data_IF_125883123108
#
_entry.id   IF_125883123108
#
_cell.length_a   1.000
_cell.length_b   1.000
_cell.length_c   1.000
_cell.angle_alpha   90.00
_cell.angle_beta   90.00
_cell.angle_gamma   90.00
#
_symmetry.space_group_name_H-M   'P 1'
#
loop_
_entity.id
_entity.type
_entity.pdbx_description
1 polymer ?
#
# COMPACT_ATOMS: atom_id res chain seq x y z
N UNK A 1 59.47 -70.41 -24.58
CA UNK A 1 58.28 -70.54 -24.60
C UNK A 1 57.91 -69.27 -23.79
N UNK A 2 57.76 -68.08 -24.21
CA UNK A 2 57.31 -66.86 -23.73
C UNK A 2 55.66 -66.65 -23.69
N UNK A 3 55.06 -66.69 -22.36
CA UNK A 3 54.06 -66.62 -22.18
C UNK A 3 53.36 -64.78 -22.02
N UNK A 4 52.87 -64.27 -22.51
CA UNK A 4 52.21 -62.97 -22.69
C UNK A 4 50.85 -62.83 -21.59
N UNK A 5 50.92 -62.42 -20.71
CA UNK A 5 49.62 -62.26 -19.82
C UNK A 5 49.35 -61.11 -19.89
N UNK A 6 48.11 -60.31 -20.65
CA UNK A 6 47.77 -59.31 -20.74
C UNK A 6 46.69 -59.07 -19.96
N UNK A 7 47.19 -57.84 -19.23
CA UNK A 7 46.31 -57.36 -18.46
C UNK A 7 45.18 -56.10 -18.64
N UNK A 8 43.89 -56.40 -18.98
CA UNK A 8 43.05 -55.23 -19.14
C UNK A 8 42.80 -54.67 -17.97
N UNK A 9 43.30 -53.46 -17.73
CA UNK A 9 42.89 -52.36 -16.49
C UNK A 9 40.81 -51.90 -17.36
N UNK A 10 39.89 -51.92 -16.58
CA UNK A 10 39.07 -51.40 -16.75
C UNK A 10 38.85 -50.14 -16.19
N UNK A 11 38.76 -48.81 -16.62
CA UNK A 11 38.51 -47.74 -16.11
C UNK A 11 37.35 -47.67 -15.76
N UNK A 12 36.40 -47.55 -14.41
CA UNK A 12 35.47 -47.35 -14.28
C UNK A 12 35.56 -45.78 -14.07
N UNK A 13 34.60 -45.06 -14.90
CA UNK A 13 34.31 -43.42 -14.67
C UNK A 13 33.10 -43.12 -14.01
N UNK A 14 33.22 -42.96 -12.55
CA UNK A 14 32.41 -42.57 -11.73
C UNK A 14 32.08 -41.28 -12.04
N UNK A 15 30.88 -41.18 -12.62
CA UNK A 15 29.77 -39.39 -12.87
C UNK A 15 29.51 -39.48 -11.74
N UNK A 16 30.31 -38.39 -10.84
CA UNK A 16 29.52 -38.10 -9.60
C UNK A 16 28.08 -37.38 -9.96
N UNK A 17 26.73 -37.32 -9.02
CA UNK A 17 26.10 -36.93 -9.39
C UNK A 17 26.46 -35.28 -9.04
N UNK A 18 26.61 -34.31 -10.28
CA UNK A 18 26.24 -33.08 -9.88
C UNK A 18 25.43 -32.68 -9.12
N UNK A 19 25.12 -32.86 -7.90
CA UNK A 19 24.26 -31.97 -6.64
C UNK A 19 23.75 -30.61 -7.21
N UNK A 20 22.46 -30.30 -7.91
CA UNK A 20 22.33 -28.88 -8.16
C UNK A 20 21.70 -28.44 -7.08
N UNK A 21 22.93 -27.27 -6.45
CA UNK A 21 22.57 -26.72 -5.81
C UNK A 21 21.53 -25.82 -5.90
N UNK A 22 20.04 -26.52 -5.18
CA UNK A 22 19.25 -25.22 -5.20
C UNK A 22 19.30 -23.62 -4.68
N UNK A 23 19.06 -23.04 -5.50
CA UNK A 23 19.51 -21.96 -5.54
C UNK A 23 18.12 -21.23 -4.05
N UNK A 24 18.79 -21.14 -3.67
CA UNK A 24 18.00 -19.83 -1.92
C UNK A 24 17.18 -18.74 -2.80
N UNK A 25 15.82 -18.87 -2.28
CA UNK A 25 14.55 -18.21 -2.67
C UNK A 25 15.08 -17.13 -2.61
N UNK A 26 14.65 -15.99 -3.95
CA UNK A 26 14.30 -14.70 -3.33
C UNK A 26 13.37 -14.53 -2.94
N UNK A 27 13.54 -13.77 -1.87
CA UNK A 27 12.55 -13.12 -0.70
C UNK A 27 12.51 -11.74 -0.54
N UNK A 28 10.87 -11.57 -0.97
CA UNK A 28 9.86 -9.97 -1.24
C UNK A 28 9.49 -10.07 0.04
N UNK A 29 9.83 -8.93 0.76
CA UNK A 29 9.22 -8.17 1.79
C UNK A 29 7.94 -7.42 1.52
N UNK A 30 6.81 -7.56 1.67
CA UNK A 30 5.80 -6.97 1.09
C UNK A 30 5.11 -6.09 2.10
N UNK A 31 5.12 -4.90 2.58
CA UNK A 31 4.36 -4.35 3.91
C UNK A 31 3.08 -3.04 3.14
N UNK A 32 2.84 -3.37 4.19
CA UNK A 32 1.48 -2.43 3.97
C UNK A 32 0.61 -2.28 5.54
N UNK A 33 0.08 -1.17 5.86
CA UNK A 33 -0.79 -0.66 6.54
C UNK A 33 -1.76 -0.38 6.95
N UNK A 34 -2.13 -1.42 6.73
CA UNK A 34 -4.50 -1.87 7.06
C UNK A 34 -4.38 -3.33 7.20
N UNK A 35 -5.19 -3.80 7.87
CA UNK A 35 -5.61 -4.83 8.34
C UNK A 35 -5.68 -5.99 7.58
N UNK A 36 -5.14 -7.29 7.50
CA UNK A 36 -5.61 -8.55 6.26
C UNK A 36 -6.11 -8.51 5.79
N UNK A 37 -8.05 -8.24 6.34
CA UNK A 37 -9.26 -8.23 6.05
C UNK A 37 -9.84 -7.77 4.78
N UNK A 38 -8.85 -6.38 4.84
CA UNK A 38 -8.99 -5.34 3.83
C UNK A 38 -8.88 -5.64 2.69
N UNK A 39 -9.64 -5.12 1.19
CA UNK A 39 -9.43 -5.33 -0.14
C UNK A 39 -7.78 -5.09 0.22
N UNK A 40 -6.85 -4.34 0.38
CA UNK A 40 -5.28 -4.29 0.34
C UNK A 40 -4.93 -5.11 0.36
N UNK A 41 -4.88 -5.62 1.85
CA UNK A 41 -4.54 -6.96 2.78
C UNK A 41 -4.86 -8.20 2.19
N UNK A 42 -5.85 -8.24 1.92
CA UNK A 42 -6.30 -9.62 0.26
C UNK A 42 -6.08 -10.02 -0.84
N UNK A 43 -5.45 -8.75 -1.23
CA UNK A 43 -4.55 -8.49 -2.37
C UNK A 43 -3.12 -8.79 -2.40
N UNK A 44 -2.48 -8.49 -0.98
CA UNK A 44 -1.47 -8.99 -1.09
C UNK A 44 -0.79 -10.35 -0.78
N UNK A 45 -1.96 -11.23 0.13
CA UNK A 45 -2.04 -12.03 0.27
C UNK A 45 -2.10 -13.22 -0.69
N UNK A 46 -2.80 -12.64 -2.20
CA UNK A 46 -3.03 -13.30 -3.20
C UNK A 46 -1.55 -13.15 -3.91
N UNK A 47 -1.31 -11.74 -3.98
CA UNK A 47 0.18 -11.66 -4.41
C UNK A 47 0.66 -12.84 -4.23
N UNK A 48 0.78 -12.76 -2.80
CA UNK A 48 1.53 -13.56 -2.86
C UNK A 48 1.88 -15.18 -2.78
N UNK A 49 0.31 -15.51 -2.81
CA UNK A 49 0.30 -17.08 -3.74
C UNK A 49 0.29 -17.09 -4.89
N UNK A 50 0.19 -16.37 -5.60
CA UNK A 50 0.08 -16.26 -7.17
C UNK A 50 1.65 -15.84 -7.50
N UNK A 51 2.87 -15.05 -6.81
CA UNK A 51 4.06 -15.09 -6.99
C UNK A 51 4.68 -16.28 -6.85
N UNK A 52 4.48 -16.99 -5.50
CA UNK A 52 5.43 -18.06 -5.11
C UNK A 52 4.90 -19.00 -5.88
N UNK A 53 3.34 -19.73 -5.86
CA UNK A 53 2.95 -20.88 -7.24
C UNK A 53 3.28 -20.46 -8.77
N UNK A 54 3.81 -19.57 -9.32
CA UNK A 54 4.10 -19.19 -11.06
C UNK A 54 5.76 -19.17 -11.19
N UNK A 55 6.31 -18.50 -10.01
CA UNK A 55 7.92 -19.17 -9.66
C UNK A 55 8.27 -20.28 -9.64
N UNK A 56 7.60 -21.32 -8.95
CA UNK A 56 8.23 -22.45 -8.35
C UNK A 56 8.47 -22.47 -7.15
N UNK A 57 8.06 -21.30 -6.09
CA UNK A 57 8.94 -21.76 -4.86
C UNK A 57 10.25 -20.23 -5.40
N UNK A 58 10.27 -20.36 -6.57
CA UNK A 58 11.96 -19.09 -6.71
C UNK A 58 11.69 -17.90 -6.06
N UNK A 59 10.46 -17.30 -5.70
CA UNK A 59 10.63 -16.07 -5.12
C UNK A 59 9.74 -16.51 -3.78
N UNK A 60 9.86 -16.01 -2.35
CA UNK A 60 9.10 -16.12 -1.85
C UNK A 60 8.54 -14.70 -1.44
N UNK A 61 7.07 -14.26 -0.79
CA UNK A 61 6.91 -13.39 -0.57
C UNK A 61 6.34 -13.03 1.09
N UNK A 62 6.89 -12.12 1.61
CA UNK A 62 7.00 -11.98 3.39
C UNK A 62 5.82 -11.30 3.55
N UNK A 63 4.43 -11.04 4.08
CA UNK A 63 3.49 -9.81 3.94
C UNK A 63 3.53 -9.61 5.39
N UNK A 64 3.70 -7.73 5.40
CA UNK A 64 4.05 -7.38 6.64
C UNK A 64 2.46 -6.23 6.94
N UNK A 65 1.14 -6.98 7.07
CA UNK A 65 0.20 -5.97 7.77
C UNK A 65 0.35 -4.84 8.26
N UNK A 66 -0.65 -4.13 9.10
CA UNK A 66 -0.45 -3.35 10.11
C UNK A 66 0.14 -2.41 10.16
N UNK A 67 0.96 -1.51 9.54
CA UNK A 67 2.35 -1.07 9.98
C UNK A 67 3.05 -2.03 10.80
N UNK A 68 3.73 -3.71 10.86
CA UNK A 68 4.12 -3.86 11.61
C UNK A 68 5.66 -4.01 10.75
N UNK A 69 5.89 -3.69 10.30
CA UNK A 69 7.33 -3.23 9.46
C UNK A 69 7.54 -2.12 9.38
N UNK A 70 6.65 -0.94 8.72
CA UNK A 70 6.91 0.35 8.47
C UNK A 70 5.36 0.76 8.58
N UNK A 71 5.26 2.40 9.15
CA UNK A 71 4.37 3.21 8.65
C UNK A 71 4.22 4.25 7.69
N UNK A 72 2.91 4.39 7.61
CA UNK A 72 2.67 4.83 6.11
C UNK A 72 3.41 6.53 6.00
N UNK A 73 4.12 6.93 6.65
CA UNK A 73 4.84 8.20 6.67
C UNK A 73 6.58 7.77 6.83
N UNK A 74 6.69 6.87 6.61
CA UNK A 74 8.36 6.14 6.30
C UNK A 74 8.60 4.92 5.41
N UNK A 75 7.45 4.02 5.24
CA UNK A 75 7.29 3.22 4.33
C UNK A 75 8.47 3.21 3.01
N UNK A 76 7.76 4.56 2.21
CA UNK A 76 8.49 4.86 1.24
C UNK A 76 10.32 4.95 1.52
N UNK A 77 10.15 6.04 1.81
CA UNK A 77 11.79 5.68 2.09
C UNK A 77 12.70 4.15 2.38
N UNK A 78 11.85 3.65 3.29
CA UNK A 78 12.40 2.58 3.48
C UNK A 78 12.34 1.14 1.87
N UNK A 79 11.41 1.57 0.96
CA UNK A 79 11.43 1.17 -0.21
C UNK A 79 12.73 1.78 -0.80
N UNK A 80 12.89 3.19 -1.33
CA UNK A 80 14.35 3.81 -1.92
C UNK A 80 14.89 3.53 -1.37
N UNK A 81 15.28 2.62 0.01
CA UNK A 81 16.53 2.32 0.75
C UNK A 81 16.62 0.80 0.44
N UNK A 82 15.71 0.17 -0.14
CA UNK A 82 15.79 -1.08 -0.63
C UNK A 82 15.70 -2.39 1.54
N UNK A 83 15.35 -1.70 2.26
CA UNK A 83 14.76 -2.18 3.20
C UNK A 83 13.63 -2.68 3.08
N UNK A 84 12.43 -2.76 2.41
CA UNK A 84 11.23 -3.69 1.73
C UNK A 84 11.73 -3.75 0.14
N UNK A 85 11.01 -4.43 -0.07
CA UNK A 85 10.98 -4.39 -2.03
C UNK A 85 9.87 -4.05 -2.74
N UNK A 86 8.85 -4.36 -1.73
CA UNK A 86 7.23 -4.28 -2.43
C UNK A 86 5.91 -3.71 -1.10
N UNK A 87 5.52 -2.47 -1.64
CA UNK A 87 4.56 -1.48 -0.92
C UNK A 87 3.14 -1.24 -1.79
N UNK A 88 2.28 -0.91 -0.80
CA UNK A 88 0.95 -0.48 -1.58
C UNK A 88 0.69 0.98 -0.74
N UNK A 89 1.33 1.64 -0.71
CA UNK A 89 0.87 3.27 -0.50
C UNK A 89 -0.22 3.70 -1.07
N UNK A 90 -1.10 4.52 -0.46
CA UNK A 90 -2.31 5.57 -0.92
C UNK A 90 -1.65 6.81 -1.98
N UNK A 91 -2.27 6.53 -3.12
CA UNK A 91 -2.27 8.18 -3.79
C UNK A 91 -1.45 9.09 -3.29
N UNK A 92 -2.44 9.61 -2.17
CA UNK A 92 -1.87 10.36 -1.40
C UNK A 92 -0.11 10.77 -1.02
N UNK A 93 0.05 9.43 -0.82
CA UNK A 93 1.82 9.77 -0.20
C UNK A 93 2.54 10.19 -1.75
N UNK A 94 2.52 10.11 -2.59
CA UNK A 94 3.31 10.06 -4.06
C UNK A 94 3.88 11.73 -4.17
N UNK A 95 2.59 12.79 -3.91
CA UNK A 95 2.82 14.07 -4.05
C UNK A 95 3.77 14.89 -3.06
N UNK A 96 3.91 14.34 -1.71
CA UNK A 96 4.94 14.94 -0.89
C UNK A 96 6.58 14.59 -1.32
N UNK A 97 6.80 13.55 -1.97
CA UNK A 97 7.80 13.03 -2.71
C UNK A 97 8.13 13.77 -4.24
N UNK A 98 7.22 14.81 -4.03
CA UNK A 98 7.16 15.22 -5.74
C UNK A 98 7.01 15.16 -6.44
N UNK A 99 5.94 13.86 -6.55
CA UNK A 99 5.02 13.31 -8.14
C UNK A 99 3.72 14.00 -8.18
N UNK A 100 3.50 14.92 -7.89
CA UNK A 100 1.86 16.10 -7.22
C UNK A 100 1.08 15.60 -8.47
N UNK A 101 1.13 14.49 -9.61
CA UNK A 101 0.23 14.24 -10.55
C UNK A 101 -0.59 13.09 -9.72
N UNK A 102 -0.04 12.77 -8.37
CA UNK A 102 -0.87 11.69 -7.95
C UNK A 102 -1.90 12.67 -6.90
N UNK A 103 -1.56 14.12 -6.59
CA UNK A 103 -2.48 14.73 -5.78
C UNK A 103 -3.67 15.01 -6.63
N UNK A 104 -4.04 14.77 -7.15
CA UNK A 104 -5.31 14.82 -8.48
C UNK A 104 -6.48 13.84 -7.74
N UNK A 105 -5.92 12.69 -6.92
CA UNK A 105 -6.84 11.55 -6.58
C UNK A 105 -7.41 12.09 -5.10
N UNK A 106 -6.93 13.46 -4.70
CA UNK A 106 -6.92 13.97 -3.50
C UNK A 106 -8.50 15.04 -3.85
N UNK A 107 -8.29 15.78 -4.97
CA UNK A 107 -8.85 16.47 -5.07
C UNK A 107 -10.77 16.26 -4.63
N UNK A 108 -11.80 16.94 -3.78
CA UNK A 108 -12.57 16.51 -3.88
C UNK A 108 -13.50 16.65 -5.00
N UNK A 109 -14.55 15.69 -5.42
CA UNK A 109 -15.81 15.44 -5.93
C UNK A 109 -15.27 15.08 -7.70
N UNK A 110 -14.13 15.15 -7.61
CA UNK A 110 -13.41 15.42 -9.20
C UNK A 110 -13.50 13.26 -9.81
N UNK A 111 -13.70 12.53 -8.95
CA UNK A 111 -13.83 11.19 -9.27
C UNK A 111 -15.47 11.15 -9.01
N UNK A 112 -16.36 11.00 -9.76
CA UNK A 112 -17.55 11.12 -9.43
C UNK A 112 -18.09 9.38 -9.00
N UNK A 113 -17.98 8.15 -9.68
CA UNK A 113 -17.70 7.34 -9.33
C UNK A 113 -16.42 5.99 -10.26
N UNK A 114 -16.44 4.72 -9.97
CA UNK A 114 -15.89 3.90 -10.16
C UNK A 114 -15.18 3.87 -11.31
N UNK A 115 -16.57 3.98 -12.73
CA UNK A 115 -16.43 4.08 -14.13
C UNK A 115 -15.14 5.03 -14.34
N UNK A 116 -15.34 6.11 -13.64
CA UNK A 116 -14.31 7.96 -14.08
C UNK A 116 -13.18 7.37 -13.43
N UNK A 117 -12.97 6.68 -12.10
CA UNK A 117 -12.00 6.40 -11.72
C UNK A 117 -11.00 4.96 -12.90
N UNK A 118 -11.57 4.46 -13.02
CA UNK A 118 -11.04 3.21 -13.73
C UNK A 118 -10.65 3.42 -15.24
N UNK A 119 -11.55 4.85 -15.74
CA UNK A 119 -11.07 5.26 -17.24
C UNK A 119 -9.36 5.84 -16.63
N UNK A 120 -9.30 6.51 -15.44
CA UNK A 120 -8.03 7.71 -15.18
C UNK A 120 -6.84 6.43 -15.12
N UNK A 121 -7.10 4.89 -13.73
CA UNK A 121 -5.95 4.24 -13.23
C UNK A 121 -5.65 3.39 -14.60
N UNK A 122 -6.61 2.89 -15.34
CA UNK A 122 -6.40 1.98 -16.12
C UNK A 122 -5.86 2.06 -17.78
N UNK A 123 -6.56 3.63 -17.54
CA UNK A 123 -5.84 4.45 -19.06
C UNK A 123 -4.98 4.95 -19.12
N UNK A 124 -4.35 5.67 -20.49
CA UNK A 124 -3.17 6.29 -20.50
C UNK A 124 -2.58 7.28 -19.58
N UNK A 125 -3.49 7.34 -18.91
CA UNK A 125 -2.66 8.89 -18.06
C UNK A 125 -2.38 8.42 -16.60
N UNK A 126 -3.19 6.85 -16.47
CA UNK A 126 -2.51 6.43 -14.97
C UNK A 126 -1.26 5.61 -15.34
N UNK A 127 -1.09 5.01 -16.35
CA UNK A 127 0.03 4.50 -17.13
C UNK A 127 1.16 4.96 -16.79
N UNK A 128 0.89 6.67 -17.83
CA UNK A 128 1.82 7.46 -17.57
C UNK A 128 2.34 8.18 -16.12
N UNK A 129 1.44 8.24 -15.08
CA UNK A 129 2.01 8.21 -13.68
C UNK A 129 2.55 7.23 -12.96
N UNK A 130 2.26 6.02 -13.15
CA UNK A 130 2.61 4.87 -12.51
C UNK A 130 4.88 4.73 -12.97
N UNK A 131 4.67 5.54 -14.77
CA UNK A 131 5.88 5.62 -15.14
C UNK A 131 6.94 6.80 -14.21
N UNK A 132 6.20 7.66 -14.37
CA UNK A 132 7.03 8.90 -13.09
C UNK A 132 7.78 8.22 -12.25
N UNK A 133 7.44 7.26 -11.44
CA UNK A 133 7.75 6.42 -10.04
C UNK A 133 8.92 6.13 -10.51
N UNK A 134 9.19 5.66 -11.34
CA UNK A 134 11.04 5.58 -12.24
C UNK A 134 11.93 6.30 -11.59
N UNK A 135 11.68 7.72 -12.23
CA UNK A 135 12.61 8.84 -12.22
C UNK A 135 12.38 9.51 -10.65
N UNK A 136 12.17 7.98 -8.95
CA UNK A 136 12.02 8.12 -7.98
C UNK A 136 12.91 6.56 -7.56
N UNK A 137 13.31 5.76 -8.22
CA UNK A 137 13.34 4.86 -7.97
C UNK A 137 12.70 3.71 -7.61
N UNK A 138 11.88 4.25 -7.85
CA UNK A 138 10.47 2.74 -7.58
C UNK A 138 9.70 2.53 -9.17
N UNK A 139 9.20 1.11 -9.00
CA UNK A 139 8.66 0.75 -10.32
C UNK A 139 7.11 0.89 -9.91
N UNK A 140 6.12 1.09 -10.35
CA UNK A 140 4.45 1.61 -10.39
C UNK A 140 4.10 -0.26 -10.94
N UNK A 141 3.36 -0.61 -10.49
CA UNK A 141 3.20 -1.94 -11.39
C UNK A 141 1.78 -1.91 -11.70
N UNK A 142 0.73 -1.33 -10.14
CA UNK A 142 -0.81 -1.29 -10.59
C UNK A 142 -1.48 -0.44 -9.64
N UNK A 143 -2.97 -0.02 -9.91
CA UNK A 143 -3.52 0.60 -9.24
C UNK A 143 -4.39 -0.79 -8.48
N UNK A 144 -4.99 -0.32 -7.10
CA UNK A 144 -5.51 -0.83 -6.36
C UNK A 144 -6.05 -0.27 -5.52
N UNK A 145 -7.80 -0.62 -5.93
CA UNK A 145 -9.01 -0.21 -4.99
C UNK A 145 -9.13 -0.24 -3.63
N UNK A 146 -9.60 0.53 -2.97
CA UNK A 146 -10.03 0.62 -1.54
C UNK A 146 -11.94 1.49 -1.51
N UNK A 147 -11.56 2.89 -2.07
CA UNK A 147 -13.32 2.98 -2.06
C UNK A 147 -13.20 4.46 -1.47
N UNK A 148 -14.49 5.02 -1.87
CA UNK A 148 -14.73 6.43 -1.30
C UNK A 148 -14.73 6.63 -0.12
N UNK A 149 -14.36 8.16 0.26
CA UNK A 149 -13.86 8.14 1.71
C UNK A 149 -15.26 9.13 2.19
N UNK A 150 -15.01 8.58 3.70
CA UNK A 150 -16.36 9.16 4.45
C UNK A 150 -15.42 9.74 5.39
N UNK A 151 -16.45 10.59 6.19
CA UNK A 151 -16.01 11.55 7.45
C UNK A 151 -16.71 10.46 8.67
N UNK A 152 -15.83 10.42 9.85
CA UNK A 152 -15.97 10.52 10.97
C UNK A 152 -15.86 11.62 12.39
N UNK A 153 -16.65 11.94 13.10
CA UNK A 153 -16.71 12.46 14.32
C UNK A 153 -17.31 12.07 15.22
N UNK A 154 -17.51 12.81 16.58
CA UNK A 154 -17.90 12.47 18.22
C UNK A 154 -19.74 13.33 17.75
N UNK A 155 -19.63 13.93 16.64
CA UNK A 155 -20.91 15.25 16.70
C UNK A 155 -20.91 14.80 14.83
N UNK A 156 -22.03 14.98 14.75
CA UNK A 156 -22.63 14.91 12.94
C UNK A 156 -21.96 15.84 12.67
N UNK A 157 -21.72 15.79 10.71
CA UNK A 157 -21.09 16.66 10.16
C UNK A 157 -22.11 16.93 8.53
N UNK A 158 -22.83 17.45 8.84
CA UNK A 158 -24.15 18.34 7.45
C UNK A 158 -23.64 19.10 7.03
N UNK A 159 -23.30 19.88 7.23
CA UNK A 159 -22.58 20.76 6.41
C UNK A 159 -21.29 21.63 6.59
N UNK A 160 -20.76 22.03 5.53
CA UNK A 160 -18.83 22.85 6.23
C UNK A 160 -18.91 23.76 7.47
N UNK A 161 -20.30 24.13 7.94
CA UNK A 161 -19.86 25.04 9.00
C UNK A 161 -19.41 23.64 9.91
N UNK A 162 -19.85 23.08 10.05
CA UNK A 162 -19.79 21.63 11.30
C UNK A 162 -18.60 21.48 11.71
N UNK A 163 -17.54 21.62 10.30
CA UNK A 163 -16.12 21.20 10.77
C UNK A 163 -15.18 22.09 11.72
N UNK A 164 -15.82 23.31 11.41
CA UNK A 164 -15.00 24.61 12.21
C UNK A 164 -14.43 24.47 13.67
N UNK A 165 -12.98 24.82 13.24
CA UNK A 165 -11.95 24.33 14.77
C UNK A 165 -11.79 22.78 15.07
N UNK A 166 -12.63 21.98 13.74
CA UNK A 166 -12.48 20.48 14.42
C UNK A 166 -10.95 20.12 14.64
N UNK A 167 -10.33 18.96 14.73
CA UNK A 167 -9.23 19.06 14.68
C UNK A 167 -8.97 17.26 13.78
N UNK A 168 -8.52 17.46 12.63
CA UNK A 168 -9.19 16.21 11.40
C UNK A 168 -7.57 15.54 11.45
N UNK A 169 -7.65 14.64 11.46
CA UNK A 169 -6.62 13.37 10.92
C UNK A 169 -6.45 13.50 9.19
N UNK A 170 -5.65 13.97 8.49
CA UNK A 170 -5.52 13.37 7.35
C UNK A 170 -4.27 12.74 6.96
N UNK A 171 -3.88 12.15 5.83
CA UNK A 171 -2.40 11.48 5.25
C UNK A 171 -1.91 12.66 4.75
N UNK A 172 -0.82 12.32 4.42
CA UNK A 172 0.26 13.23 4.16
C UNK A 172 0.10 13.91 2.38
N UNK A 173 -1.05 14.82 2.60
CA UNK A 173 -1.17 15.21 1.23
C UNK A 173 -1.66 16.83 1.46
N UNK A 174 -0.85 17.80 0.53
CA UNK A 174 -1.09 19.72 0.83
C UNK A 174 -3.09 19.59 0.19
N UNK A 175 -3.07 18.64 -0.37
CA UNK A 175 -4.34 19.15 -1.22
C UNK A 175 -5.50 18.61 0.28
N UNK A 176 -5.62 17.67 0.62
CA UNK A 176 -5.57 17.50 1.49
C UNK A 176 -6.03 18.75 2.60
N UNK A 177 -4.43 18.88 2.90
CA UNK A 177 -4.22 19.88 4.49
C UNK A 177 -5.31 21.38 3.95
N UNK A 178 -4.85 21.30 2.51
CA UNK A 178 -6.14 22.87 2.02
C UNK A 178 -7.42 22.72 2.08
N UNK A 179 -7.78 21.59 1.63
CA UNK A 179 -9.59 21.14 1.81
C UNK A 179 -10.31 20.90 3.47
N UNK A 180 -9.19 20.95 4.48
CA UNK A 180 -10.14 20.32 5.42
C UNK A 180 -9.69 22.27 6.09
N UNK A 181 -8.43 23.00 5.44
CA UNK A 181 -8.13 24.25 6.18
C UNK A 181 -9.87 25.39 5.65
N UNK A 182 -9.68 24.93 4.80
CA UNK A 182 -11.56 25.83 3.45
C UNK A 182 -12.62 25.09 4.32
N UNK A 183 -12.95 24.46 5.00
CA UNK A 183 -13.62 23.74 6.23
C UNK A 183 -13.73 24.79 7.20
N UNK A 184 -12.57 25.02 7.48
CA UNK A 184 -12.44 25.84 8.67
C UNK A 184 -11.84 24.91 10.02
N UNK A 185 -11.33 23.69 9.36
CA UNK A 185 -10.85 22.44 10.54
C UNK A 185 -9.37 22.59 10.75
N UNK A 186 -8.95 21.93 11.43
CA UNK A 186 -7.38 22.07 11.55
C UNK A 186 -6.82 20.81 11.33
N UNK A 187 -6.14 20.23 10.15
CA UNK A 187 -5.71 19.01 9.70
C UNK A 187 -4.41 19.05 10.27
N UNK A 188 -4.71 17.69 10.80
CA UNK A 188 -3.55 17.04 11.45
C UNK A 188 -3.00 15.72 11.06
N UNK A 189 -1.53 16.09 9.89
CA UNK A 189 -0.79 14.46 10.14
C UNK A 189 -0.17 13.71 10.82
N UNK A 190 -0.79 12.30 10.63
CA UNK A 190 -0.61 11.29 11.25
C UNK A 190 -0.49 10.08 10.84
N UNK A 191 0.31 9.52 11.55
CA UNK A 191 0.46 7.86 10.79
C UNK A 191 -0.99 7.15 10.67
N UNK A 192 -1.16 6.36 9.92
CA UNK A 192 -2.40 5.55 9.89
C UNK A 192 -2.88 4.80 11.45
N UNK A 193 -1.19 3.89 11.89
CA UNK A 193 -1.41 3.09 13.04
C UNK A 193 -1.81 3.86 14.41
N UNK A 194 -1.77 5.43 14.08
CA UNK A 194 -1.76 6.49 15.45
C UNK A 194 -3.30 6.82 15.45
N UNK A 195 -4.29 6.70 14.36
CA UNK A 195 -5.36 7.29 14.18
C UNK A 195 -6.16 7.03 15.55
N UNK A 196 -6.70 5.27 15.60
CA UNK A 196 -7.27 4.95 16.91
C UNK A 196 -6.47 5.52 18.20
N UNK A 197 -5.61 5.51 18.27
CA UNK A 197 -5.57 6.29 19.80
C UNK A 197 -5.76 7.77 19.50
N UNK A 198 -5.39 8.56 19.09
CA UNK A 198 -5.32 9.65 18.82
C UNK A 198 -7.25 10.26 18.49
N UNK A 199 -7.93 9.32 17.93
CA UNK A 199 -9.21 9.47 18.20
C UNK A 199 -9.82 9.10 19.65
N UNK A 200 -9.71 8.25 20.49
CA UNK A 200 -9.89 8.11 21.60
C UNK A 200 -9.35 8.73 22.79
N UNK A 201 -8.15 9.52 22.79
CA UNK A 201 -7.94 10.34 23.47
C UNK A 201 -7.80 11.58 22.85
N UNK A 202 -8.93 12.01 22.41
CA UNK A 202 -9.29 13.19 21.49
C UNK A 202 -8.04 14.38 21.45
N UNK A 203 -6.68 13.88 20.65
CA UNK A 203 -5.94 14.97 19.91
C UNK A 203 -6.65 15.11 18.85
N UNK A 204 -7.21 13.90 18.00
CA UNK A 204 -8.29 14.34 16.94
C UNK A 204 -9.65 14.53 17.12
N UNK A 205 -10.48 14.78 16.91
CA UNK A 205 -11.73 14.62 16.77
C UNK A 205 -12.00 14.32 15.88
N UNK A 206 -12.18 14.02 14.46
CA UNK A 206 -12.42 13.06 13.45
C UNK A 206 -11.38 12.53 12.68
N UNK A 207 -11.53 11.81 11.29
CA UNK A 207 -11.16 11.57 10.76
C UNK A 207 -11.95 11.41 9.18
N UNK A 208 -10.82 11.27 7.92
CA UNK A 208 -11.54 10.35 6.62
C UNK A 208 -10.99 9.13 6.60
N UNK A 209 -11.82 8.42 5.84
CA UNK A 209 -11.64 7.01 5.24
C UNK A 209 -12.40 6.22 4.73
N UNK A 210 -12.25 5.34 3.78
CA UNK A 210 -13.44 4.13 3.34
C UNK A 210 -13.87 4.06 4.17
N UNK A 211 -15.16 3.18 4.32
CA UNK A 211 -15.96 1.87 4.97
C UNK A 211 -15.45 0.95 5.97
N UNK A 212 -14.30 0.31 4.83
CA UNK A 212 -13.42 -0.77 5.29
C UNK A 212 -12.42 -0.79 6.16
N UNK A 213 -11.64 0.63 5.60
CA UNK A 213 -10.89 0.68 6.64
C UNK A 213 -11.27 1.27 8.18
N UNK A 214 -12.61 2.08 7.93
CA UNK A 214 -12.99 2.35 9.36
C UNK A 214 -13.41 1.02 10.25
N UNK A 215 -14.00 0.16 9.51
CA UNK A 215 -14.63 -0.98 10.51
C UNK A 215 -13.31 -2.05 10.80
N UNK A 216 -12.18 -2.00 9.93
CA UNK A 216 -11.33 -3.17 10.04
C UNK A 216 -10.52 -2.01 11.42
N UNK A 217 -10.26 -0.83 11.03
CA UNK A 217 -9.54 -0.35 12.14
C UNK A 217 -10.07 -0.11 13.54
N UNK A 218 -12.00 -0.41 13.55
CA UNK A 218 -12.33 -0.21 14.81
C UNK A 218 -12.72 1.18 14.94
N UNK A 219 -12.55 2.81 14.05
CA UNK A 219 -12.71 3.67 14.69
C UNK A 219 -14.28 3.72 14.47
N UNK A 220 -14.83 3.09 14.60
CA UNK A 220 -16.51 3.39 14.50
C UNK A 220 -16.90 2.79 16.58
N UNK A 221 -15.49 2.24 16.97
CA UNK A 221 -15.80 1.94 18.31
C UNK A 221 -15.36 3.46 19.41
N UNK A 222 -14.44 4.34 18.79
CA UNK A 222 -14.26 5.79 18.90
C UNK A 222 -14.92 6.51 18.41
N UNK A 223 -16.02 6.98 17.36
CA UNK A 223 -16.38 7.95 17.34
C UNK A 223 -18.18 7.53 16.59
N UNK A 224 -18.82 8.49 17.14
CA UNK A 224 -19.95 8.17 17.11
C UNK A 224 -21.07 8.37 15.88
N UNK A 225 -20.25 9.08 14.92
CA UNK A 225 -20.77 9.35 13.78
C UNK A 225 -19.68 9.04 12.59
N UNK A 226 -20.72 8.62 11.14
CA UNK A 226 -20.01 8.53 10.12
C UNK A 226 -21.11 9.16 9.38
N UNK A 227 -20.28 10.42 8.65
CA UNK A 227 -21.11 11.10 7.29
C UNK A 227 -20.70 10.61 6.11
N UNK A 228 -21.99 10.18 5.24
CA UNK A 228 -21.32 9.60 4.14
C UNK A 228 -21.07 10.82 2.91
N UNK A 229 -20.06 11.33 2.32
CA UNK A 229 -19.57 12.14 1.89
C UNK A 229 -19.06 11.89 0.46
N UNK A 230 -18.42 10.99 0.43
CA UNK A 230 -18.10 10.23 -0.99
C UNK A 230 -17.30 11.58 -1.45
N UNK A 231 -16.65 12.88 -0.82
CA UNK A 231 -16.14 13.50 -1.19
C UNK A 231 -14.79 13.18 -1.76
N UNK A 232 -14.02 11.88 -1.70
CA UNK A 232 -12.67 11.70 -1.94
C UNK A 232 -12.31 10.39 -2.01
N UNK A 233 -11.36 9.55 -3.05
CA UNK A 233 -11.04 8.26 -3.18
C UNK A 233 -9.82 7.91 -2.78
N UNK A 234 -9.74 7.05 -1.75
CA UNK A 234 -8.08 5.92 -1.46
C UNK A 234 -8.23 5.22 -2.29
N UNK A 235 -6.74 5.00 -3.11
CA UNK A 235 -6.49 4.08 -4.13
C UNK A 235 -5.21 3.90 -3.27
N UNK A 236 -4.68 2.87 -4.22
CA UNK A 236 -3.16 1.87 -3.71
C UNK A 236 -2.69 2.26 -5.07
N UNK A 237 -1.21 2.24 -5.18
CA UNK A 237 -0.32 2.31 -6.43
C UNK A 237 0.97 0.81 -5.48
N UNK A 238 0.50 -0.16 -6.05
CA UNK A 238 1.58 -0.71 -5.79
C UNK A 238 3.04 -0.75 -6.42
N UNK A 239 3.45 -1.14 -5.48
CA UNK A 239 5.47 -0.97 -6.26
C UNK A 239 6.28 -1.92 -5.82
#
# INVERSE_FOLDING_TARGET
MRKWLLAAAAAATFIAPVAATAQAPIVLKFSHVVAPNTPKGKGADKFKELAEKYTNGKVKVEVYPNSTLYKDKEELEALQLGAVQMLAPSNSKFGPMGIKDFEVFDLPFLLPNEAALRKVTEGPLGQAMLKKLEGKGMIGLAYWDNGFKEMSANKPLRMPEDYKGLKFRIQSSKVLEAQFRALGAVPQVMAFSEVYQALQTGVVDGQENTPSNIYTQKFHEVQKYTTLTNHGYIGYVVV
#
